data_IF_205954565387
#
_entry.id   IF_205954565387
#
_cell.length_a   1.000
_cell.length_b   1.000
_cell.length_c   1.000
_cell.angle_alpha   90.00
_cell.angle_beta   90.00
_cell.angle_gamma   90.00
#
_symmetry.space_group_name_H-M   'P 1'
#
loop_
_entity.id
_entity.type
_entity.pdbx_description
1 polymer ?
#
# COMPACT_ATOMS: atom_id res chain seq x y z
N UNK A 1 0.31 -8.79 13.31
CA UNK A 1 1.09 -10.07 12.43
C UNK A 1 2.23 -10.45 13.83
N UNK A 2 3.55 -9.68 13.90
CA UNK A 2 4.37 -10.36 15.04
C UNK A 2 4.18 -10.66 16.38
N UNK A 3 2.94 -9.78 17.16
CA UNK A 3 2.98 -10.08 18.27
C UNK A 3 2.37 -11.45 18.72
N UNK A 4 1.32 -11.57 17.24
CA UNK A 4 0.42 -12.97 17.06
C UNK A 4 1.40 -14.43 17.13
N UNK A 5 2.30 -13.99 16.03
CA UNK A 5 3.29 -15.24 15.67
C UNK A 5 4.51 -15.32 16.91
N UNK A 6 4.53 -14.34 17.78
CA UNK A 6 5.53 -14.40 18.69
C UNK A 6 4.50 -15.57 19.96
N UNK A 7 3.17 -14.74 20.18
CA UNK A 7 2.38 -15.89 21.04
C UNK A 7 2.41 -16.93 20.56
N UNK A 8 2.21 -17.58 19.28
CA UNK A 8 1.94 -18.73 18.88
C UNK A 8 3.31 -19.59 18.31
N UNK A 9 4.80 -19.12 19.12
CA UNK A 9 5.43 -20.08 18.74
C UNK A 9 6.63 -19.99 17.48
N UNK A 10 5.28 -19.32 16.35
CA UNK A 10 5.67 -18.90 14.93
C UNK A 10 7.05 -18.22 14.77
N UNK A 11 7.57 -17.75 15.56
CA UNK A 11 8.59 -16.48 14.92
C UNK A 11 9.75 -17.35 16.35
N UNK A 12 10.42 -17.74 15.87
CA UNK A 12 11.86 -18.07 16.47
C UNK A 12 12.68 -17.11 17.48
N UNK A 13 12.05 -15.76 17.56
CA UNK A 13 12.59 -14.86 17.73
C UNK A 13 12.18 -14.26 18.96
N UNK A 14 12.50 -14.01 20.07
CA UNK A 14 11.43 -13.47 21.03
C UNK A 14 11.81 -11.64 21.20
N UNK A 15 10.58 -10.45 20.90
CA UNK A 15 10.94 -9.78 20.56
C UNK A 15 10.00 -9.55 21.98
N UNK A 16 10.50 -8.51 23.08
CA UNK A 16 9.37 -7.59 24.16
C UNK A 16 8.42 -6.94 23.46
N UNK A 17 7.43 -6.87 24.12
CA UNK A 17 6.20 -5.88 23.84
C UNK A 17 6.45 -4.19 23.63
N UNK A 18 7.59 -3.89 24.64
CA UNK A 18 7.75 -2.80 25.02
C UNK A 18 9.00 -2.33 24.12
N UNK A 19 9.75 -3.62 23.27
CA UNK A 19 10.94 -2.88 22.79
C UNK A 19 9.67 -2.69 20.79
N UNK A 20 8.52 -3.59 20.62
CA UNK A 20 7.74 -3.34 19.67
C UNK A 20 7.06 -1.65 19.55
N UNK A 21 6.93 -1.23 20.67
CA UNK A 21 6.00 0.31 20.93
C UNK A 21 7.38 1.13 20.62
N UNK A 22 8.30 0.97 20.82
CA UNK A 22 9.80 1.80 20.91
C UNK A 22 10.56 1.61 18.90
N UNK A 23 9.46 0.59 18.29
CA UNK A 23 10.04 0.65 16.97
C UNK A 23 9.50 1.89 16.21
N UNK A 24 10.06 2.35 14.97
CA UNK A 24 9.51 3.38 14.03
C UNK A 24 7.94 2.89 14.32
N UNK A 25 7.13 3.98 13.41
CA UNK A 25 6.09 4.07 13.30
C UNK A 25 5.61 3.02 12.18
N UNK A 26 6.32 2.81 11.21
CA UNK A 26 5.83 2.02 9.71
C UNK A 26 6.80 0.53 9.89
N UNK A 27 6.41 0.02 9.74
CA UNK A 27 7.08 -1.50 8.74
C UNK A 27 7.94 -0.94 7.64
N UNK A 28 6.96 -0.54 6.74
CA UNK A 28 7.98 0.31 5.31
C UNK A 28 9.58 0.73 5.44
N UNK A 29 9.10 1.87 7.04
CA UNK A 29 10.63 2.66 7.18
C UNK A 29 11.42 1.53 8.30
N UNK A 30 11.52 0.49 8.61
CA UNK A 30 11.76 -0.01 9.44
C UNK A 30 13.00 -0.78 8.17
N UNK A 31 11.66 -1.70 7.52
CA UNK A 31 12.68 -1.96 6.25
C UNK A 31 13.70 -1.51 5.21
N UNK A 32 13.42 -0.08 5.26
CA UNK A 32 14.21 0.85 4.21
C UNK A 32 15.70 0.84 5.21
N UNK A 33 15.40 1.29 6.87
CA UNK A 33 16.39 1.92 7.48
C UNK A 33 17.24 -0.12 7.33
N UNK A 34 16.93 -0.79 7.30
CA UNK A 34 17.82 -1.96 7.61
C UNK A 34 17.82 -2.46 6.60
N UNK A 35 17.78 -2.10 4.92
CA UNK A 35 18.27 -2.38 3.92
C UNK A 35 19.27 -1.33 3.89
N UNK A 36 19.34 0.02 3.73
CA UNK A 36 20.26 1.02 4.04
C UNK A 36 21.45 0.71 5.23
N UNK A 37 21.24 0.41 6.02
CA UNK A 37 22.28 0.07 7.20
C UNK A 37 22.74 -1.14 7.12
N UNK A 38 22.23 -2.25 6.33
CA UNK A 38 22.68 -3.23 6.09
C UNK A 38 23.48 -3.49 4.65
N UNK A 39 23.92 -2.65 4.02
CA UNK A 39 23.64 -2.63 2.27
C UNK A 39 24.63 -3.71 1.89
N UNK A 40 25.68 -4.56 2.91
CA UNK A 40 26.89 -5.61 2.07
C UNK A 40 25.97 -6.53 2.67
N UNK A 41 24.87 -7.04 2.97
CA UNK A 41 24.00 -7.99 3.57
C UNK A 41 22.92 -8.01 2.81
N UNK A 42 21.96 -6.68 2.40
CA UNK A 42 20.63 -7.13 1.64
C UNK A 42 20.49 -6.21 0.66
N UNK A 43 20.79 -6.92 -0.51
CA UNK A 43 20.92 -6.64 -1.94
C UNK A 43 19.64 -6.75 -2.23
N UNK A 44 18.80 -5.36 -2.93
CA UNK A 44 17.85 -5.61 -4.54
C UNK A 44 18.55 -6.68 -5.19
N UNK A 45 16.94 -7.49 -5.96
CA UNK A 45 15.89 -7.17 -5.22
C UNK A 45 15.29 -8.38 -4.14
N UNK A 46 14.87 -8.15 -3.09
CA UNK A 46 14.24 -8.87 -2.36
C UNK A 46 12.76 -8.90 -2.21
N UNK A 47 12.29 -9.59 -1.27
CA UNK A 47 10.91 -9.83 -0.85
C UNK A 47 10.80 -10.55 0.39
N UNK A 48 10.36 -10.32 1.38
CA UNK A 48 9.76 -11.01 2.62
C UNK A 48 9.06 -11.80 2.43
N UNK A 49 8.67 -12.99 3.27
CA UNK A 49 7.56 -14.04 3.68
C UNK A 49 5.95 -13.36 3.45
N UNK A 50 4.97 -14.26 2.67
CA UNK A 50 4.31 -13.75 2.37
C UNK A 50 2.92 -14.35 3.55
N UNK A 51 2.11 -13.08 3.73
CA UNK A 51 0.49 -13.77 4.79
C UNK A 51 0.17 -13.17 4.30
N UNK A 52 -1.31 -13.37 5.01
CA UNK A 52 -2.59 -13.40 4.77
C UNK A 52 -2.92 -11.52 5.09
N UNK A 53 -3.91 -11.13 4.00
CA UNK A 53 -4.07 -9.67 4.67
C UNK A 53 -5.29 -9.68 5.68
N UNK A 54 -5.68 -11.15 6.26
CA UNK A 54 -6.54 -11.27 7.51
C UNK A 54 -5.38 -10.36 8.50
N UNK A 55 -4.56 -10.61 8.68
CA UNK A 55 -3.44 -10.38 9.37
C UNK A 55 -3.57 -9.08 9.71
N UNK A 56 -3.86 -8.07 9.16
CA UNK A 56 -4.64 -6.52 9.49
C UNK A 56 -5.50 -6.41 10.18
N UNK A 57 -6.45 -7.00 10.34
CA UNK A 57 -7.77 -7.14 10.90
C UNK A 57 -7.33 -7.84 12.73
N UNK A 58 -6.64 -8.62 12.72
CA UNK A 58 -6.09 -9.73 13.74
C UNK A 58 -5.29 -9.05 14.65
N UNK A 59 -6.13 -9.22 15.74
CA UNK A 59 -4.84 -8.59 17.07
C UNK A 59 -4.93 -9.74 18.00
N UNK A 60 -3.92 -9.33 18.78
CA UNK A 60 -3.63 -10.53 20.42
C UNK A 60 -5.08 -10.68 20.55
N UNK A 61 -5.53 -11.77 21.55
CA UNK A 61 -6.46 -12.53 21.80
C UNK A 61 -6.31 -11.74 23.63
N UNK A 62 -7.42 -10.80 24.03
CA UNK A 62 -7.56 -10.43 25.12
C UNK A 62 -6.68 -11.05 26.53
N UNK A 63 -7.00 -12.55 26.49
CA UNK A 63 -6.86 -13.19 27.43
C UNK A 63 -5.00 -13.75 27.16
N UNK A 64 -4.45 -13.60 25.71
CA UNK A 64 -3.30 -13.93 25.26
C UNK A 64 -3.12 -15.95 25.45
N UNK A 65 -4.74 -16.41 25.19
CA UNK A 65 -4.34 -17.70 25.02
C UNK A 65 -3.72 -18.05 23.55
N UNK A 66 -2.65 -18.69 23.44
CA UNK A 66 -1.86 -19.60 22.54
C UNK A 66 -3.29 -20.29 21.43
N UNK A 67 -2.76 -20.28 20.52
CA UNK A 67 -4.01 -20.29 19.24
C UNK A 67 -5.00 -19.20 19.53
N UNK A 68 -5.22 -18.20 19.95
CA UNK A 68 -6.47 -17.49 19.90
C UNK A 68 -5.73 -16.26 19.16
N UNK A 69 -6.72 -15.81 18.30
CA UNK A 69 -6.99 -14.27 18.20
C UNK A 69 -7.79 -13.53 18.16
N UNK A 70 -8.16 -12.02 18.34
CA UNK A 70 -9.24 -11.25 18.22
C UNK A 70 -9.15 -10.19 17.26
N UNK A 71 -10.40 -9.99 16.52
CA UNK A 71 -10.87 -8.80 15.31
C UNK A 71 -10.57 -7.26 16.07
N UNK A 72 -10.00 -6.50 15.21
CA UNK A 72 -9.22 -5.19 15.76
C UNK A 72 -10.12 -4.43 16.45
N UNK A 73 -11.85 -4.48 15.01
CA UNK A 73 -13.04 -3.49 15.01
C UNK A 73 -14.15 -4.83 15.08
N UNK A 74 -14.79 -4.47 16.33
CA UNK A 74 -16.19 -5.52 16.58
C UNK A 74 -15.59 -6.58 16.69
N UNK A 75 -14.81 -7.24 17.20
CA UNK A 75 -13.93 -8.67 16.71
C UNK A 75 -14.29 -9.26 15.65
N UNK A 76 -14.51 -8.79 14.66
CA UNK A 76 -14.67 -9.37 13.28
C UNK A 76 -12.85 -9.50 12.48
N UNK A 77 -12.99 -10.32 11.92
CA UNK A 77 -11.58 -10.62 10.96
C UNK A 77 -12.19 -10.74 9.99
N UNK A 78 -11.93 -10.46 8.86
CA UNK A 78 -12.27 -10.41 6.91
C UNK A 78 -10.63 -10.39 6.19
N UNK A 79 -11.19 -10.53 4.88
CA UNK A 79 -10.51 -11.21 3.83
C UNK A 79 -9.41 -12.41 4.04
N UNK A 80 -9.40 -13.44 4.99
CA UNK A 80 -9.42 -14.51 4.66
C UNK A 80 -9.10 -15.26 3.58
N UNK A 81 -7.93 -15.59 3.34
CA UNK A 81 -7.37 -16.41 2.14
C UNK A 81 -7.75 -15.43 0.29
N UNK A 82 -8.03 -14.43 0.66
CA UNK A 82 -8.14 -13.34 -0.47
C UNK A 82 -7.09 -12.89 -0.95
N UNK A 83 -6.53 -12.34 -0.45
CA UNK A 83 -4.99 -11.33 -0.62
C UNK A 83 -3.84 -12.02 0.07
N UNK A 84 -2.56 -11.80 -0.62
CA UNK A 84 -1.21 -12.03 0.45
C UNK A 84 -0.22 -11.10 0.16
N UNK A 85 0.03 -10.82 1.32
CA UNK A 85 1.12 -9.43 1.62
C UNK A 85 2.22 -10.06 1.28
N UNK A 86 3.53 -8.85 0.92
CA UNK A 86 4.57 -9.09 1.10
C UNK A 86 5.22 -7.77 0.95
N UNK A 87 6.36 -7.22 1.31
CA UNK A 87 7.39 -6.57 1.32
C UNK A 87 8.44 -6.69 0.22
N UNK A 88 8.46 -5.62 -0.53
CA UNK A 88 9.56 -6.08 -1.79
C UNK A 88 10.53 -4.73 -1.61
N UNK A 89 11.45 -5.02 -2.00
CA UNK A 89 12.53 -4.29 -2.97
C UNK A 89 13.21 -4.40 -4.08
N UNK A 90 12.97 -3.38 -5.46
CA UNK A 90 13.36 -4.33 -6.97
C UNK A 90 14.84 -3.53 -6.73
N UNK A 91 15.39 -2.34 -6.57
CA UNK A 91 15.92 -1.98 -7.00
C UNK A 91 17.22 -1.09 -6.35
N UNK A 92 18.81 -0.99 -7.08
CA UNK A 92 19.66 -0.68 -6.15
C UNK A 92 20.77 -0.05 -7.73
N UNK A 93 21.19 1.09 -7.43
CA UNK A 93 22.04 1.78 -8.07
C UNK A 93 23.21 1.16 -8.45
N UNK A 94 23.83 1.25 -9.60
CA UNK A 94 25.46 0.68 -9.68
C UNK A 94 26.33 1.32 -8.90
N UNK A 95 26.02 2.53 -8.73
CA UNK A 95 26.78 3.56 -8.80
C UNK A 95 27.28 3.44 -7.11
N UNK A 96 26.21 4.12 -6.60
CA UNK A 96 25.71 3.82 -4.71
C UNK A 96 25.51 2.96 -4.45
N UNK A 97 25.49 1.84 -3.44
CA UNK A 97 25.02 0.43 -2.84
C UNK A 97 24.08 1.46 -1.69
N UNK A 98 24.08 2.96 -1.40
CA UNK A 98 22.55 3.73 -0.42
C UNK A 98 21.86 4.03 -1.58
N UNK A 99 21.87 4.25 -2.40
CA UNK A 99 21.02 4.49 -3.39
C UNK A 99 20.12 3.50 -3.83
N UNK A 100 18.87 3.43 -3.17
CA UNK A 100 17.88 2.31 -3.14
C UNK A 100 16.40 2.51 -3.73
N UNK A 101 15.81 1.78 -4.18
CA UNK A 101 14.49 1.86 -4.29
C UNK A 101 13.25 2.29 -3.04
N UNK A 102 12.39 2.31 -2.99
CA UNK A 102 11.61 2.41 -2.00
C UNK A 102 11.19 0.89 -1.52
N UNK A 103 10.94 0.67 -0.41
CA UNK A 103 10.19 -0.66 -0.03
C UNK A 103 8.92 -0.81 -0.69
N UNK A 104 8.36 -1.72 -1.02
CA UNK A 104 6.76 -1.64 -1.59
C UNK A 104 5.95 -2.77 -0.84
N UNK A 105 4.66 -2.26 -0.44
CA UNK A 105 3.83 -3.67 -0.39
C UNK A 105 3.41 -3.80 -1.94
N UNK A 106 3.43 -4.75 -2.12
CA UNK A 106 3.22 -6.15 -2.84
C UNK A 106 1.48 -6.58 -2.14
N UNK A 107 0.71 -6.50 -2.90
CA UNK A 107 -0.88 -7.35 -2.92
C UNK A 107 -0.75 -8.19 -4.10
N UNK A 108 -0.94 -9.86 -3.89
CA UNK A 108 -1.62 -10.89 -4.92
C UNK A 108 -2.55 -11.20 -4.49
N UNK A 109 -3.72 -12.12 -5.20
CA UNK A 109 -4.43 -12.82 -5.35
C UNK A 109 -3.73 -14.47 -4.81
N UNK A 110 -4.86 -14.98 -3.81
CA UNK A 110 -4.28 -16.26 -3.25
C UNK A 110 -4.92 -16.80 -4.59
N UNK A 111 -4.10 -18.11 -5.00
CA UNK A 111 -4.46 -19.39 -5.58
C UNK A 111 -4.68 -20.55 -5.07
N UNK A 112 -5.87 -21.07 -4.56
CA UNK A 112 -5.73 -22.08 -4.01
C UNK A 112 -5.37 -23.57 -4.41
N UNK A 113 -4.72 -24.14 -5.78
CA UNK A 113 -4.27 -24.51 -6.36
C UNK A 113 -2.81 -24.68 -5.50
N UNK A 114 -2.40 -23.28 -5.44
CA UNK A 114 -0.59 -23.20 -5.27
C UNK A 114 -0.69 -22.38 -3.65
N UNK A 115 -1.44 -22.19 -3.23
CA UNK A 115 -1.32 -21.42 -2.00
C UNK A 115 -2.00 -21.98 -1.00
N UNK A 116 -2.71 -22.78 -1.35
CA UNK A 116 -3.96 -23.59 -0.01
C UNK A 116 -3.51 -24.80 0.43
N UNK A 117 -1.99 -25.03 0.86
CA UNK A 117 -1.74 -26.32 1.26
C UNK A 117 -1.51 -26.78 2.80
N UNK A 118 -1.35 -27.69 3.43
CA UNK A 118 -1.13 -27.58 5.14
C UNK A 118 -0.13 -27.66 4.98
N UNK A 119 1.33 -26.62 4.73
CA UNK A 119 2.44 -26.44 5.46
C UNK A 119 2.36 -24.87 5.18
N UNK A 120 0.99 -24.17 4.13
CA UNK A 120 0.78 -22.78 4.44
C UNK A 120 -0.55 -22.17 5.11
N UNK A 121 -1.03 -23.26 5.98
CA UNK A 121 -2.56 -22.75 6.33
C UNK A 121 -2.51 -23.13 7.81
N UNK A 122 -2.60 -21.97 8.42
CA UNK A 122 -2.39 -21.64 9.75
C UNK A 122 -3.71 -21.66 11.06
N UNK A 123 -4.47 -22.25 11.57
CA UNK A 123 -5.55 -22.26 11.86
C UNK A 123 -5.28 -21.65 13.61
N UNK A 124 -6.36 -20.29 13.80
CA UNK A 124 -6.53 -19.54 14.87
C UNK A 124 -7.94 -19.70 15.49
N UNK A 125 -8.35 -19.79 16.60
CA UNK A 125 -9.48 -19.41 16.95
C UNK A 125 -10.44 -18.17 17.43
N UNK A 126 -11.13 -17.46 17.15
CA UNK A 126 -11.73 -16.49 17.35
C UNK A 126 -12.95 -16.38 18.08
N UNK A 127 -13.00 -16.15 19.86
CA UNK A 127 -14.30 -15.96 20.58
C UNK A 127 -15.18 -15.14 20.34
N UNK A 128 -16.22 -14.67 20.15
CA UNK A 128 -17.12 -13.46 19.97
C UNK A 128 -18.20 -13.54 21.27
N UNK A 129 -18.29 -12.54 21.22
CA UNK A 129 -19.12 -12.04 22.51
C UNK A 129 -20.00 -12.46 23.00
N UNK A 130 -20.90 -13.57 22.52
CA UNK A 130 -21.40 -14.39 23.24
C UNK A 130 -21.14 -15.94 23.11
N UNK A 131 -19.81 -16.05 23.28
CA UNK A 131 -19.18 -17.11 23.83
C UNK A 131 -18.79 -18.22 22.80
N UNK A 132 -19.43 -17.77 21.26
CA UNK A 132 -19.08 -18.84 20.19
C UNK A 132 -17.80 -18.80 19.44
N UNK A 133 -17.72 -20.07 19.47
CA UNK A 133 -15.80 -20.13 18.76
C UNK A 133 -16.02 -20.38 17.34
N UNK A 134 -15.30 -19.34 16.84
CA UNK A 134 -15.12 -19.34 14.90
C UNK A 134 -13.50 -19.69 14.50
N UNK A 135 -13.41 -20.87 13.92
CA UNK A 135 -12.30 -21.22 13.27
C UNK A 135 -11.72 -20.21 12.43
N UNK A 136 -10.91 -19.70 12.77
CA UNK A 136 -9.77 -18.58 11.42
C UNK A 136 -8.98 -19.23 10.88
N UNK A 137 -8.92 -19.46 9.54
CA UNK A 137 -7.76 -20.24 8.69
C UNK A 137 -7.01 -18.78 7.81
N UNK A 138 -5.39 -18.61 8.15
CA UNK A 138 -4.77 -17.85 7.57
C UNK A 138 -3.93 -18.63 6.37
N UNK A 139 -3.59 -18.17 5.68
CA UNK A 139 -2.09 -18.31 4.70
C UNK A 139 -0.99 -17.86 4.91
N UNK A 140 -0.25 -18.49 5.52
CA UNK A 140 1.12 -17.94 6.19
C UNK A 140 2.46 -18.56 5.41
N UNK A 141 3.30 -17.87 5.08
CA UNK A 141 4.53 -18.68 4.41
C UNK A 141 5.35 -18.57 5.66
N UNK A 142 5.76 -19.52 6.79
CA UNK A 142 6.14 -19.30 7.94
C UNK A 142 8.02 -18.94 7.92
N UNK A 143 8.45 -19.66 6.85
CA UNK A 143 10.30 -19.48 6.48
C UNK A 143 10.41 -19.56 4.81
N UNK A 144 11.67 -18.90 4.90
CA UNK A 144 12.03 -19.63 3.71
C UNK A 144 12.31 -20.62 2.86
N UNK A 145 12.11 -21.76 3.31
CA UNK A 145 12.21 -23.08 3.43
C UNK A 145 10.95 -23.49 3.08
N UNK A 146 9.59 -22.75 2.72
CA UNK A 146 8.57 -22.98 2.41
C UNK A 146 8.73 -22.67 0.83
N UNK A 147 8.35 -23.71 -0.03
CA UNK A 147 8.36 -22.82 -1.68
C UNK A 147 6.92 -22.40 -1.99
N UNK A 148 7.30 -20.96 -2.67
CA UNK A 148 6.61 -19.81 -2.74
C UNK A 148 6.51 -20.04 -4.30
N UNK A 149 6.09 -20.51 -5.15
CA UNK A 149 6.15 -19.96 -6.63
C UNK A 149 5.09 -19.29 -7.15
N UNK A 150 4.04 -18.69 -6.92
CA UNK A 150 3.63 -17.97 -7.37
C UNK A 150 4.40 -16.03 -6.63
N UNK A 151 4.90 -16.13 -5.92
CA UNK A 151 5.73 -15.11 -5.44
C UNK A 151 6.82 -15.31 -6.15
N UNK A 152 7.88 -16.21 -6.53
CA UNK A 152 8.95 -16.10 -7.15
C UNK A 152 8.57 -15.64 -8.49
N UNK A 153 7.11 -16.13 -8.72
CA UNK A 153 7.02 -15.00 -10.46
C UNK A 153 6.58 -14.03 -10.50
N UNK A 154 5.88 -13.77 -9.10
CA UNK A 154 5.63 -12.08 -9.27
C UNK A 154 6.98 -11.00 -8.86
N UNK A 155 7.54 -11.45 -8.46
CA UNK A 155 9.42 -11.24 -8.02
C UNK A 155 9.86 -11.09 -9.44
N UNK A 156 9.70 -11.79 -10.25
CA UNK A 156 10.45 -12.47 -11.49
C UNK A 156 10.04 -11.00 -12.82
N UNK A 157 8.40 -10.85 -12.68
CA UNK A 157 7.24 -10.02 -13.47
C UNK A 157 7.61 -8.46 -12.69
N UNK A 158 7.84 -8.20 -11.48
CA UNK A 158 8.07 -6.66 -10.92
C UNK A 158 9.67 -6.33 -11.18
N UNK A 159 10.56 -7.16 -11.28
CA UNK A 159 12.03 -6.89 -11.39
C UNK A 159 12.21 -6.47 -13.17
N UNK A 160 11.74 -7.52 -13.95
CA UNK A 160 11.51 -7.02 -15.23
C UNK A 160 10.88 -5.46 -15.84
N UNK A 161 9.46 -5.26 -14.65
CA UNK A 161 9.21 -3.85 -15.13
C UNK A 161 9.59 -2.76 -14.55
N UNK A 162 10.51 -2.90 -13.85
CA UNK A 162 11.64 -2.09 -12.87
C UNK A 162 12.95 -1.72 -13.40
N UNK A 163 13.17 -1.61 -14.83
CA UNK A 163 14.51 -1.11 -15.09
C UNK A 163 14.77 0.25 -14.46
N UNK A 164 16.25 0.17 -14.44
CA UNK A 164 16.88 1.66 -13.92
C UNK A 164 17.45 2.60 -14.45
N UNK A 165 16.53 2.48 -16.13
CA UNK A 165 17.10 3.56 -17.28
C UNK A 165 16.14 4.95 -16.78
N UNK A 166 15.43 4.76 -16.00
CA UNK A 166 14.67 6.18 -15.97
C UNK A 166 14.35 6.69 -14.29
N UNK A 167 15.17 7.40 -14.20
CA UNK A 167 15.59 7.97 -12.53
C UNK A 167 14.02 8.04 -11.89
N UNK A 168 12.92 9.01 -12.57
CA UNK A 168 11.94 9.30 -11.88
C UNK A 168 11.20 7.93 -11.75
N UNK A 169 11.41 6.80 -12.60
CA UNK A 169 10.24 5.42 -11.87
C UNK A 169 11.35 4.55 -11.14
N UNK A 170 12.46 5.14 -10.57
CA UNK A 170 13.53 4.18 -10.24
C UNK A 170 13.33 3.08 -9.18
N UNK A 171 12.90 1.88 -9.54
CA UNK A 171 11.94 0.96 -8.55
C UNK A 171 10.65 0.84 -8.36
N UNK A 172 10.26 1.34 -9.44
CA UNK A 172 8.58 1.98 -9.73
C UNK A 172 8.65 0.98 -11.02
N UNK A 173 7.31 0.27 -11.20
CA UNK A 173 6.61 -0.13 -12.36
C UNK A 173 6.62 1.19 -13.39
N UNK A 174 7.43 0.42 -14.40
CA UNK A 174 7.51 1.62 -14.97
C UNK A 174 6.38 1.33 -16.64
N UNK A 175 5.98 0.75 -16.89
CA UNK A 175 4.36 0.90 -17.77
C UNK A 175 3.65 1.53 -17.20
N UNK A 176 3.55 1.79 -15.29
CA UNK A 176 2.39 2.25 -14.98
C UNK A 176 2.79 3.38 -14.65
N UNK A 177 3.19 3.91 -14.58
CA UNK A 177 4.52 5.29 -14.72
C UNK A 177 4.33 5.86 -15.94
N UNK A 178 5.15 5.56 -16.91
CA UNK A 178 4.30 5.51 -18.51
C UNK A 178 2.80 6.08 -18.35
N UNK A 179 2.13 5.12 -18.26
CA UNK A 179 0.67 5.02 -18.05
C UNK A 179 -0.07 6.48 -17.19
N UNK A 180 0.48 6.89 -16.17
CA UNK A 180 0.28 7.53 -15.37
C UNK A 180 0.66 8.78 -16.31
N UNK A 181 1.96 8.95 -16.40
CA UNK A 181 2.25 10.13 -17.55
C UNK A 181 1.41 10.56 -18.53
N UNK A 182 1.03 9.02 -19.30
CA UNK A 182 0.28 9.81 -20.97
C UNK A 182 -1.27 10.28 -19.89
N UNK A 183 -1.76 10.04 -19.02
CA UNK A 183 -3.31 10.38 -18.88
C UNK A 183 -2.85 12.08 -18.17
N UNK A 184 -2.06 12.11 -17.24
CA UNK A 184 -1.61 13.34 -17.28
C UNK A 184 -1.65 14.52 -17.91
N UNK A 185 -0.78 13.97 -19.29
CA UNK A 185 -0.38 14.51 -20.12
C UNK A 185 -2.34 15.19 -21.29
N UNK A 186 -2.67 13.67 -21.41
CA UNK A 186 -3.99 14.15 -21.94
C UNK A 186 -5.05 15.12 -21.25
N UNK A 187 -4.92 14.66 -20.05
CA UNK A 187 -5.82 15.88 -18.79
C UNK A 187 -5.29 17.34 -18.95
N UNK A 188 -3.91 17.28 -19.03
CA UNK A 188 -3.41 19.04 -19.36
C UNK A 188 -3.87 19.35 -20.63
N UNK A 189 -3.68 18.60 -21.99
CA UNK A 189 -4.28 19.13 -23.00
C UNK A 189 -5.90 19.65 -22.80
N UNK A 190 -6.75 18.73 -22.67
CA UNK A 190 -8.15 18.87 -21.87
C UNK A 190 -8.18 19.86 -20.95
N UNK A 191 -7.72 19.92 -20.28
CA UNK A 191 -7.50 21.40 -19.26
C UNK A 191 -7.41 22.39 -19.91
N UNK A 192 -6.78 22.66 -20.83
CA UNK A 192 -6.30 23.65 -21.62
C UNK A 192 -7.56 24.54 -22.86
N UNK A 193 -8.26 23.28 -23.17
CA UNK A 193 -9.34 23.57 -24.14
C UNK A 193 -10.67 23.80 -23.17
N UNK A 194 -10.62 23.16 -22.10
CA UNK A 194 -11.64 23.99 -21.09
C UNK A 194 -11.45 25.27 -20.77
N UNK A 195 -10.13 25.63 -19.92
CA UNK A 195 -9.97 26.73 -19.29
C UNK A 195 -10.06 28.26 -20.48
N UNK A 196 -9.76 27.39 -21.99
CA UNK A 196 -9.59 28.87 -22.74
C UNK A 196 -11.32 29.00 -23.58
N UNK A 197 -12.03 27.91 -23.32
CA UNK A 197 -13.59 27.98 -23.63
C UNK A 197 -13.77 29.12 -22.79
N UNK A 198 -13.67 28.35 -21.26
CA UNK A 198 -14.14 29.62 -20.15
C UNK A 198 -13.70 30.69 -20.57
N UNK A 199 -12.39 31.00 -21.32
CA UNK A 199 -12.23 32.37 -21.19
C UNK A 199 -12.90 33.01 -22.09
N UNK A 200 -12.99 32.72 -23.35
CA UNK A 200 -14.03 32.93 -24.37
C UNK A 200 -14.75 33.02 -24.18
N UNK A 201 -15.97 32.50 -22.98
CA UNK A 201 -17.07 32.29 -22.89
C UNK A 201 -17.50 33.58 -22.08
N UNK A 202 -16.44 33.88 -20.98
CA UNK A 202 -16.36 35.12 -20.23
C UNK A 202 -15.82 36.58 -20.90
N UNK A 203 -15.58 36.40 -21.94
CA UNK A 203 -14.97 37.57 -22.73
C UNK A 203 -15.87 37.96 -23.99
N UNK A 204 -16.87 37.19 -24.41
CA UNK A 204 -17.97 37.05 -25.32
C UNK A 204 -19.02 37.89 -24.93
N UNK A 205 -19.04 39.07 -25.77
CA UNK A 205 -20.08 39.81 -25.26
C UNK A 205 -21.18 39.25 -25.71
N UNK A 206 -21.58 38.55 -26.27
CA UNK A 206 -22.73 38.12 -26.78
C UNK A 206 -23.54 37.12 -26.15
N UNK A 207 -22.44 36.58 -24.64
CA UNK A 207 -22.31 35.76 -24.02
C UNK A 207 -22.73 36.26 -22.59
N UNK A 208 -22.36 37.52 -22.72
CA UNK A 208 -22.79 38.26 -21.49
C UNK A 208 -23.99 37.90 -20.20
N UNK A 209 -24.94 38.35 -21.27
CA UNK A 209 -26.55 38.11 -20.28
C UNK A 209 -26.65 36.81 -19.92
N UNK A 210 -25.99 35.73 -20.30
CA UNK A 210 -26.19 34.25 -20.29
C UNK A 210 -25.11 33.48 -19.37
N UNK A 211 -24.35 34.38 -19.12
CA UNK A 211 -22.93 34.26 -18.11
C UNK A 211 -23.98 34.85 -16.26
N UNK A 212 -24.44 35.94 -16.90
CA UNK A 212 -25.22 36.55 -15.65
C UNK A 212 -26.25 35.94 -15.04
N UNK A 213 -26.68 35.18 -16.05
CA UNK A 213 -27.52 34.14 -15.19
C UNK A 213 -27.17 33.25 -14.62
N UNK A 214 -26.20 32.19 -15.09
CA UNK A 214 -25.42 31.48 -14.42
C UNK A 214 -24.66 31.12 -13.18
N UNK A 215 -24.03 32.71 -12.73
CA UNK A 215 -23.40 32.71 -11.87
C UNK A 215 -24.24 33.30 -10.61
N UNK A 216 -23.37 32.78 -9.26
CA UNK A 216 -24.44 32.59 -8.31
C UNK A 216 -24.22 34.15 -7.95
N UNK A 217 -25.27 34.50 -6.82
CA UNK A 217 -25.64 36.02 -6.37
C UNK A 217 -24.18 36.01 -5.70
N UNK A 218 -23.20 35.01 -4.71
CA UNK A 218 -22.29 35.20 -3.97
C UNK A 218 -20.89 36.02 -5.36
N UNK A 219 -20.26 34.61 -5.89
CA UNK A 219 -19.56 34.23 -6.65
C UNK A 219 -19.56 36.28 -7.55
N UNK A 220 -20.48 36.92 -7.28
CA UNK A 220 -20.87 38.25 -8.16
C UNK A 220 -20.55 39.21 -7.26
N UNK A 221 -20.63 39.34 -6.43
CA UNK A 221 -20.58 39.76 -4.74
C UNK A 221 -19.00 39.82 -4.44
N UNK A 222 -18.28 38.85 -4.64
CA UNK A 222 -16.91 38.47 -4.27
C UNK A 222 -16.05 39.10 -5.35
N UNK A 223 -16.40 39.24 -6.83
CA UNK A 223 -15.89 39.82 -7.80
C UNK A 223 -15.72 41.05 -7.19
N UNK A 224 -17.12 41.70 -7.73
CA UNK A 224 -17.14 43.40 -7.06
C UNK A 224 -16.33 43.94 -6.07
N UNK A 225 -16.50 42.97 -4.89
CA UNK A 225 -15.87 43.40 -3.35
C UNK A 225 -14.08 43.24 -4.30
N UNK A 226 -13.90 42.34 -4.62
CA UNK A 226 -12.40 42.42 -5.16
C UNK A 226 -12.20 43.15 -6.10
N UNK A 227 -12.65 43.73 -7.16
CA UNK A 227 -12.32 44.88 -7.85
C UNK A 227 -12.28 46.35 -7.46
N UNK A 228 -12.86 46.27 -6.27
CA UNK A 228 -13.06 47.47 -5.04
C UNK A 228 -11.87 47.23 -4.18
N UNK A 229 -10.93 46.49 -3.99
CA UNK A 229 -9.89 46.66 -3.04
C UNK A 229 -8.94 46.73 -4.51
N UNK A 230 -8.80 46.25 -5.57
CA UNK A 230 -7.52 46.70 -5.98
C UNK A 230 -7.39 47.87 -7.38
N UNK A 231 -8.67 49.32 -6.87
CA UNK A 231 -8.78 50.33 -7.11
C UNK A 231 -8.28 51.57 -5.88
N UNK A 232 -7.53 50.98 -4.90
CA UNK A 232 -7.12 51.87 -4.10
C UNK A 232 -5.79 51.47 -4.07
#
# INVERSE_FOLDING_TARGET
MIPIMCNNDLLKANISQEALEKLPNTDRMILQSASILNADKIVPPWSLIEYDSAFRTMVLDKQKRKGYVAGAIKNKIGLEKVFLKTYVQLSQAKTDPMLRSNVLLVDRLVYPEYDYKPETVVEFWNELSDGTKEPVEVILFVDKNVPNRLQSLTMSVLVAMAPSNIPEAFGHNTPLFIADKIAKWNYSQFKRVVDTTAEWILNNHKLRRFIFYMSTFRERRTAIEAARREQI
#
